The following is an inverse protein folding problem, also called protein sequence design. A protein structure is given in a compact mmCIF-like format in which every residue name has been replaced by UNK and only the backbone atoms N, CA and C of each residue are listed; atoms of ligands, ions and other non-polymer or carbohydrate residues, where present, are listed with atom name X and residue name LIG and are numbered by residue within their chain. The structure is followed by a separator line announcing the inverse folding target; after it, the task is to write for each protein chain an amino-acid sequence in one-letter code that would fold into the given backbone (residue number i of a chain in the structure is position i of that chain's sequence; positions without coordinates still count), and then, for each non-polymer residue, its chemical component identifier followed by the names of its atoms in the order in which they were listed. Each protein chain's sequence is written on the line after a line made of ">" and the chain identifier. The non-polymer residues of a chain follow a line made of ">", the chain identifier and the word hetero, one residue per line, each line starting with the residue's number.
data_IF_736396399918
#
_entry.id   IF_736396399918
#
_cell.length_a   1.000
_cell.length_b   1.000
_cell.length_c   1.000
_cell.angle_alpha   90.00
_cell.angle_beta   90.00
_cell.angle_gamma   90.00
#
_symmetry.space_group_name_H-M   'P 1'
#
loop_
_entity.id
_entity.type
_entity.pdbx_description
1 polymer ?
#
# COMPACT_ATOMS: atom_id res chain seq x y z
N UNK A 1 -2.67 -6.11 -23.21
CA UNK A 1 -1.35 -5.79 -24.48
C UNK A 1 0.31 -5.80 -23.87
N UNK A 2 0.59 -5.89 -24.78
CA UNK A 2 2.49 -6.64 -24.26
C UNK A 2 2.72 -5.47 -23.82
N UNK A 3 3.98 -5.54 -23.19
CA UNK A 3 4.70 -4.84 -22.17
C UNK A 3 5.72 -4.15 -23.17
N UNK A 4 5.62 -2.62 -23.34
CA UNK A 4 5.98 -2.46 -24.24
C UNK A 4 7.33 -1.68 -23.60
N UNK A 5 8.42 -2.53 -23.83
CA UNK A 5 10.09 -2.12 -23.16
C UNK A 5 10.50 -1.05 -23.63
N UNK A 6 11.62 -0.01 -23.44
CA UNK A 6 12.43 0.48 -24.64
C UNK A 6 13.17 0.07 -25.86
N UNK A 7 13.30 0.57 -26.52
CA UNK A 7 14.50 0.02 -27.65
C UNK A 7 15.80 0.54 -27.16
N UNK A 8 16.61 -1.20 -27.15
CA UNK A 8 17.88 -0.75 -27.13
C UNK A 8 18.99 0.44 -27.52
N UNK A 9 18.55 1.36 -28.19
CA UNK A 9 19.14 2.35 -28.44
C UNK A 9 18.86 3.60 -27.86
N UNK A 10 17.81 3.73 -26.68
CA UNK A 10 17.25 4.28 -26.07
C UNK A 10 17.92 5.16 -24.60
N UNK A 11 18.01 6.17 -24.30
CA UNK A 11 18.53 6.48 -23.54
C UNK A 11 17.84 6.92 -22.49
N UNK A 12 17.85 5.98 -21.74
CA UNK A 12 17.43 5.91 -19.68
C UNK A 12 18.22 5.35 -18.82
N UNK A 13 18.08 5.94 -17.50
CA UNK A 13 18.27 5.42 -16.57
C UNK A 13 17.82 4.66 -15.57
N UNK A 14 16.55 5.06 -15.68
CA UNK A 14 15.92 4.74 -14.29
C UNK A 14 14.42 3.84 -15.62
N UNK A 15 14.36 2.67 -15.62
CA UNK A 15 12.75 2.17 -15.89
C UNK A 15 11.57 2.25 -14.48
N UNK A 16 10.39 2.99 -15.01
CA UNK A 16 9.69 2.17 -13.83
C UNK A 16 8.55 1.52 -14.38
N UNK A 17 8.27 0.47 -13.90
CA UNK A 17 6.85 -0.08 -14.29
C UNK A 17 5.71 0.00 -13.30
N UNK A 18 4.38 0.83 -13.02
CA UNK A 18 3.96 0.69 -12.58
C UNK A 18 2.76 -0.43 -12.70
N UNK A 19 2.04 -0.83 -11.96
CA UNK A 19 0.74 -1.97 -12.02
C UNK A 19 1.47 -2.96 -12.14
N UNK A 20 2.76 -3.25 -11.70
CA UNK A 20 3.71 -4.77 -12.28
C UNK A 20 2.89 -6.08 -12.04
N UNK A 21 1.69 -6.17 -10.70
CA UNK A 21 1.24 -6.66 -10.77
C UNK A 21 0.43 -7.81 -11.83
N UNK A 22 -0.16 -6.84 -13.20
CA UNK A 22 -0.50 -7.31 -13.89
C UNK A 22 0.71 -8.00 -15.15
N UNK A 23 1.47 -8.11 -14.99
CA UNK A 23 2.35 -8.62 -15.85
C UNK A 23 2.14 -9.85 -15.66
N UNK A 24 1.60 -10.85 -16.05
CA UNK A 24 0.90 -12.62 -15.84
C UNK A 24 1.12 -13.14 -17.09
N UNK A 25 1.77 -12.92 -18.22
CA UNK A 25 2.09 -13.20 -19.39
C UNK A 25 3.69 -13.85 -19.57
N UNK A 26 3.79 -15.19 -19.45
CA UNK A 26 5.24 -15.89 -19.24
C UNK A 26 6.40 -15.15 -20.09
N UNK A 27 5.95 -15.26 -21.07
CA UNK A 27 6.89 -14.23 -22.43
C UNK A 27 7.18 -13.11 -21.90
N UNK A 28 6.42 -11.64 -21.66
CA UNK A 28 6.45 -10.56 -21.25
C UNK A 28 7.40 -10.72 -19.60
N UNK A 29 7.45 -11.77 -19.10
CA UNK A 29 7.86 -11.74 -17.63
C UNK A 29 9.85 -12.23 -18.23
N UNK A 30 9.58 -13.32 -18.95
CA UNK A 30 11.20 -13.63 -19.14
C UNK A 30 11.48 -12.49 -20.22
N UNK A 31 10.76 -11.34 -21.05
CA UNK A 31 11.67 -9.92 -21.69
C UNK A 31 12.12 -9.00 -20.52
N UNK A 32 11.27 -8.93 -19.98
CA UNK A 32 11.75 -8.29 -18.24
C UNK A 32 12.80 -8.87 -17.88
N UNK A 33 13.10 -10.13 -17.55
CA UNK A 33 14.26 -10.57 -16.65
C UNK A 33 15.34 -10.53 -17.98
N UNK A 34 15.26 -10.52 -19.03
CA UNK A 34 16.69 -10.31 -19.92
C UNK A 34 16.93 -9.27 -19.99
N UNK A 35 15.97 -8.37 -20.33
CA UNK A 35 15.97 -6.47 -19.92
C UNK A 35 16.64 -6.32 -18.76
N UNK A 36 16.34 -6.96 -17.77
CA UNK A 36 17.09 -6.51 -16.67
C UNK A 36 18.66 -7.19 -16.31
N UNK A 37 18.91 -8.24 -17.09
CA UNK A 37 20.31 -8.66 -16.90
C UNK A 37 21.26 -7.99 -18.42
N UNK A 38 21.05 -7.73 -19.91
CA UNK A 38 21.11 -6.89 -20.39
C UNK A 38 21.68 -5.60 -19.98
N UNK A 39 21.01 -4.95 -18.91
CA UNK A 39 20.88 -3.22 -18.60
C UNK A 39 21.70 -3.41 -16.87
N UNK A 40 22.66 -3.99 -16.53
CA UNK A 40 23.12 -3.95 -15.19
C UNK A 40 23.98 -2.83 -14.38
N UNK A 41 23.80 -1.50 -15.82
CA UNK A 41 23.75 -0.61 -14.83
C UNK A 41 23.07 0.58 -14.97
N UNK A 42 21.70 0.13 -14.83
CA UNK A 42 20.08 0.34 -15.07
C UNK A 42 19.45 0.47 -13.91
N UNK A 43 18.85 1.35 -13.63
CA UNK A 43 18.13 0.87 -12.29
C UNK A 43 16.39 0.76 -12.98
N UNK A 44 15.80 -0.46 -12.12
CA UNK A 44 14.44 -0.94 -12.41
C UNK A 44 13.66 -0.85 -11.49
N UNK A 45 12.48 -0.08 -11.37
CA UNK A 45 11.71 0.31 -10.15
C UNK A 45 10.41 -0.22 -10.44
N UNK A 46 9.87 -1.79 -9.81
CA UNK A 46 8.81 -2.24 -10.17
C UNK A 46 7.62 -1.76 -8.72
N UNK A 47 6.85 -1.10 -9.50
CA UNK A 47 5.31 -0.98 -8.33
C UNK A 47 3.90 -1.64 -8.44
N UNK A 48 4.35 -2.58 -7.18
CA UNK A 48 3.41 -3.85 -7.16
C UNK A 48 2.33 -3.56 -5.70
N UNK A 49 0.84 -3.67 -6.11
CA UNK A 49 0.29 -3.83 -4.85
C UNK A 49 0.06 -5.32 -4.01
N UNK A 50 0.63 -6.37 -4.90
CA UNK A 50 0.90 -7.61 -4.16
C UNK A 50 2.54 -7.37 -3.60
N UNK A 51 2.93 -9.02 -3.26
CA UNK A 51 3.95 -9.17 -3.05
C UNK A 51 4.71 -9.58 -4.23
N UNK A 52 6.08 -9.78 -4.35
CA UNK A 52 7.07 -9.60 -5.16
C UNK A 52 6.78 -11.40 -5.97
N UNK A 53 6.54 -11.34 -7.19
CA UNK A 53 6.38 -12.84 -7.95
C UNK A 53 7.54 -13.76 -7.51
N UNK A 54 6.90 -15.29 -7.57
CA UNK A 54 8.66 -15.83 -7.53
C UNK A 54 9.34 -15.87 -8.27
N UNK A 55 8.96 -15.73 -9.59
CA UNK A 55 9.80 -15.89 -10.72
C UNK A 55 11.41 -14.49 -10.63
N UNK A 56 11.15 -13.16 -10.04
CA UNK A 56 12.12 -12.27 -9.69
C UNK A 56 12.48 -12.84 -8.15
N UNK A 57 12.20 -13.88 -7.63
CA UNK A 57 13.42 -14.43 -6.84
C UNK A 57 15.07 -14.95 -6.93
N UNK A 58 15.53 -15.52 -8.04
CA UNK A 58 16.76 -15.30 -8.12
C UNK A 58 17.37 -14.25 -8.56
N UNK A 59 17.03 -12.97 -8.47
CA UNK A 59 17.64 -11.50 -8.51
C UNK A 59 17.58 -11.52 -7.16
N UNK A 60 16.69 -11.51 -5.97
CA UNK A 60 16.94 -11.56 -4.70
C UNK A 60 18.06 -11.84 -3.89
N UNK A 61 17.83 -13.76 -4.28
CA UNK A 61 19.46 -13.97 -3.89
C UNK A 61 20.53 -13.87 -4.17
N UNK A 62 20.39 -12.97 -5.48
CA UNK A 62 21.70 -12.67 -6.25
C UNK A 62 22.02 -11.44 -5.57
N UNK A 63 21.24 -10.69 -4.74
CA UNK A 63 21.57 -9.44 -4.05
C UNK A 63 21.10 -8.41 -4.71
N UNK A 64 20.25 -8.59 -6.25
CA UNK A 64 20.15 -7.48 -7.44
C UNK A 64 19.30 -6.93 -7.25
N UNK A 65 18.43 -7.01 -6.55
CA UNK A 65 17.25 -6.51 -6.17
C UNK A 65 16.87 -6.30 -4.77
N UNK A 66 16.31 -5.20 -3.93
CA UNK A 66 15.84 -4.68 -2.57
C UNK A 66 14.04 -4.45 -2.56
N UNK A 67 13.32 -5.64 -1.94
CA UNK A 67 12.27 -5.21 -1.63
C UNK A 67 11.75 -4.50 -0.62
N UNK A 68 10.65 -3.06 -1.09
CA UNK A 68 10.57 -2.11 -0.15
C UNK A 68 8.85 -2.78 -0.13
N UNK A 69 8.33 -2.77 1.39
CA UNK A 69 6.91 -3.03 1.81
C UNK A 69 6.21 -2.11 2.33
N UNK A 70 4.85 -2.09 2.57
CA UNK A 70 4.08 -1.56 3.62
C UNK A 70 4.69 -0.80 4.39
N UNK A 71 5.50 -1.37 5.64
CA UNK A 71 5.58 -1.72 6.54
C UNK A 71 7.01 -0.45 6.37
N UNK A 72 8.07 -0.69 5.33
CA UNK A 72 9.14 0.44 5.03
C UNK A 72 8.69 1.69 4.74
N UNK A 73 7.63 2.31 4.62
CA UNK A 73 6.80 3.60 4.10
C UNK A 73 6.09 3.60 5.52
N UNK A 74 5.60 3.08 6.33
CA UNK A 74 5.00 3.55 7.74
C UNK A 74 6.21 4.96 7.87
N UNK A 75 5.50 5.86 8.55
CA UNK A 75 6.25 6.98 9.10
C UNK A 75 6.30 6.80 10.38
N UNK A 76 7.51 7.09 11.34
CA UNK A 76 7.16 6.91 12.84
C UNK A 76 7.17 8.04 13.14
N UNK A 77 7.62 8.07 14.31
CA UNK A 77 6.93 9.47 15.01
C UNK A 77 7.98 10.25 14.89
N UNK A 78 9.10 11.12 14.88
CA UNK A 78 9.72 11.68 13.98
C UNK A 78 9.53 12.45 12.77
N UNK A 79 9.04 11.55 12.07
CA UNK A 79 8.70 11.74 10.64
C UNK A 79 7.43 11.94 10.77
N UNK A 80 6.89 11.41 10.87
CA UNK A 80 5.37 12.00 11.64
C UNK A 80 4.89 13.70 11.98
N UNK A 81 6.23 13.51 13.11
CA UNK A 81 6.05 15.10 13.35
C UNK A 81 7.27 16.38 12.47
N UNK A 82 8.05 16.17 11.71
CA UNK A 82 8.33 16.33 10.44
C UNK A 82 7.84 16.82 9.55
N UNK A 83 6.81 16.16 9.20
CA UNK A 83 5.38 16.15 8.08
C UNK A 83 4.43 16.91 8.50
N UNK A 84 4.04 16.94 9.82
CA UNK A 84 3.32 18.06 10.37
C UNK A 84 4.15 19.40 10.69
N UNK A 85 5.43 19.57 10.69
CA UNK A 85 5.57 21.11 10.79
C UNK A 85 6.12 21.23 9.38
N UNK A 86 6.32 20.46 8.48
CA UNK A 86 5.43 20.77 6.95
C UNK A 86 4.80 21.66 6.90
N UNK A 87 3.54 21.61 7.43
CA UNK A 87 2.44 22.20 7.35
C UNK A 87 1.86 23.23 7.93
N UNK A 88 2.78 23.29 8.68
CA UNK A 88 3.22 24.82 9.69
C UNK A 88 2.48 24.35 11.28
N UNK A 89 2.28 23.49 11.08
CA UNK A 89 1.61 22.43 12.44
C UNK A 89 2.37 22.74 13.81
N UNK A 90 2.96 22.81 14.91
CA UNK A 90 3.68 22.82 15.76
C UNK A 90 3.61 21.57 16.46
N UNK A 91 4.08 20.75 16.53
CA UNK A 91 4.59 19.06 16.71
C UNK A 91 4.90 19.18 18.75
N UNK A 92 4.54 20.24 18.83
CA UNK A 92 4.63 20.48 20.69
C UNK A 92 3.20 20.24 21.10
N UNK A 93 2.26 20.65 20.68
CA UNK A 93 1.32 21.02 20.51
C UNK A 93 0.45 20.13 20.81
N UNK A 94 1.14 18.62 19.93
CA UNK A 94 0.24 17.41 19.39
C UNK A 94 0.53 16.21 20.41
N UNK A 95 -0.38 15.29 20.39
CA UNK A 95 -0.59 14.33 20.79
C UNK A 95 -0.39 13.14 19.67
N UNK A 96 1.40 13.32 19.01
CA UNK A 96 1.74 12.60 18.55
C UNK A 96 1.47 10.71 18.32
N UNK A 97 1.06 10.66 19.55
CA UNK A 97 0.73 9.09 19.85
C UNK A 97 -0.74 8.65 19.75
N UNK A 98 -1.75 9.69 19.98
CA UNK A 98 -2.83 9.15 19.26
C UNK A 98 -2.75 9.67 18.00
N UNK A 99 -1.87 10.87 17.16
CA UNK A 99 -1.99 10.37 15.78
C UNK A 99 -1.89 8.84 15.13
N UNK A 100 -0.14 9.39 15.75
CA UNK A 100 0.73 7.77 15.27
C UNK A 100 -0.18 6.45 15.36
N UNK A 101 -1.26 6.05 16.40
CA UNK A 101 -2.25 5.25 16.42
C UNK A 101 -2.94 4.94 15.49
N UNK A 102 -3.72 6.13 15.56
CA UNK A 102 -5.49 5.97 14.53
C UNK A 102 -4.74 5.98 13.19
N UNK A 103 -3.27 6.52 12.76
CA UNK A 103 -2.56 6.57 11.28
C UNK A 103 -2.19 5.17 11.02
N UNK A 104 -1.53 4.31 12.19
CA UNK A 104 -0.69 3.72 12.20
C UNK A 104 0.55 4.00 11.09
N UNK A 105 0.90 4.97 10.91
CA UNK A 105 1.86 5.90 10.40
C UNK A 105 1.70 5.67 8.75
N UNK A 106 0.62 5.57 8.27
CA UNK A 106 -0.06 5.22 7.01
C UNK A 106 0.23 7.06 6.70
N UNK A 107 1.21 7.08 5.38
CA UNK A 107 1.98 8.33 4.81
C UNK A 107 0.32 9.04 4.66
N UNK A 108 -0.70 8.54 3.25
CA UNK A 108 -2.02 9.18 3.57
C UNK A 108 -2.58 9.68 4.06
N UNK A 109 -2.29 8.78 5.26
CA UNK A 109 -3.60 8.59 6.45
C UNK A 109 -2.64 10.36 7.24
N UNK A 110 -1.41 10.53 7.58
CA UNK A 110 -0.87 11.70 8.18
C UNK A 110 -1.28 12.58 7.19
N UNK A 111 -1.03 12.61 5.91
CA UNK A 111 -1.08 13.84 5.38
C UNK A 111 -3.07 14.82 5.52
N UNK A 112 -3.83 13.75 5.54
CA UNK A 112 -5.30 14.06 5.43
C UNK A 112 -5.56 14.45 6.71
N UNK A 113 -4.82 13.62 8.00
CA UNK A 113 -4.51 14.52 9.31
C UNK A 113 -4.26 16.21 9.42
N UNK A 114 -3.09 16.08 8.87
CA UNK A 114 -2.51 17.47 8.68
C UNK A 114 -2.73 18.57 8.17
N UNK A 115 -3.30 18.57 6.83
CA UNK A 115 -4.53 19.14 6.23
C UNK A 115 -4.83 19.58 6.94
N UNK A 116 -5.60 18.70 7.41
CA UNK A 116 -7.29 19.37 8.11
C UNK A 116 -6.82 20.18 9.35
N UNK A 117 -5.95 20.07 9.99
CA UNK A 117 -5.33 20.95 11.16
C UNK A 117 -5.11 21.71 10.36
N UNK A 118 -4.17 21.72 9.34
CA UNK A 118 -3.42 23.20 8.76
C UNK A 118 -4.64 24.10 8.26
N UNK A 119 -6.02 23.56 7.62
CA UNK A 119 -7.26 24.46 7.41
C UNK A 119 -7.85 24.88 9.09
N UNK A 120 -7.21 24.70 9.91
CA UNK A 120 -7.88 25.15 11.68
C UNK A 120 -8.78 24.14 11.93
N UNK A 121 -8.78 22.88 11.14
CA UNK A 121 -9.54 21.85 11.91
C UNK A 121 -9.06 20.94 12.90
N UNK A 122 -8.93 21.46 14.40
CA UNK A 122 -8.50 20.52 15.81
C UNK A 122 -7.95 19.19 15.52
N UNK A 123 -7.62 18.34 15.76
CA UNK A 123 -7.58 16.63 15.56
C UNK A 123 -8.08 16.56 17.13
N UNK A 124 -8.88 16.02 17.22
CA UNK A 124 -9.85 15.07 18.43
C UNK A 124 -9.83 13.61 18.10
N UNK A 125 -9.24 13.01 18.75
CA UNK A 125 -9.09 11.21 18.70
C UNK A 125 -10.80 10.78 19.11
N UNK A 126 -11.62 11.53 18.88
CA UNK A 126 -13.31 11.28 19.23
C UNK A 126 -14.02 10.76 17.70
N UNK A 127 -14.61 9.83 17.60
CA UNK A 127 -15.33 9.09 16.42
C UNK A 127 -16.20 10.04 15.50
N UNK A 128 -16.36 11.07 16.07
CA UNK A 128 -17.09 12.26 15.55
C UNK A 128 -16.47 13.19 15.17
N UNK A 129 -14.70 13.06 15.27
CA UNK A 129 -14.30 14.17 14.90
C UNK A 129 -14.15 14.62 13.01
N UNK A 130 -14.13 15.38 12.44
CA UNK A 130 -14.32 16.30 11.03
C UNK A 130 -13.23 15.35 10.38
N UNK A 131 -11.92 15.27 10.94
CA UNK A 131 -10.54 14.93 10.56
C UNK A 131 -10.65 13.05 10.23
N UNK A 132 -11.55 12.49 11.48
CA UNK A 132 -11.83 11.01 11.20
C UNK A 132 -12.54 10.58 10.35
N UNK A 133 -13.71 11.61 9.99
CA UNK A 133 -14.78 10.92 8.98
C UNK A 133 -14.59 11.52 7.63
N UNK A 134 -13.39 12.36 7.48
CA UNK A 134 -12.02 12.67 6.00
C UNK A 134 -11.80 11.62 5.64
N UNK A 135 -10.97 10.66 7.31
CA UNK A 135 -10.21 9.87 6.77
C UNK A 135 -10.73 8.79 6.47
N UNK A 136 -12.29 8.44 7.02
CA UNK A 136 -13.00 7.14 6.58
C UNK A 136 -13.54 7.42 5.34
N UNK A 137 -14.29 8.55 4.72
CA UNK A 137 -14.71 8.68 3.23
C UNK A 137 -13.37 8.59 2.24
N UNK A 138 -11.99 9.19 2.91
CA UNK A 138 -11.45 8.45 1.67
C UNK A 138 -11.09 7.07 1.60
N UNK A 139 -10.65 6.66 2.50
CA UNK A 139 -10.65 4.69 2.32
C UNK A 139 -11.71 4.41 2.16
N UNK A 140 -12.86 4.53 2.55
CA UNK A 140 -14.63 4.22 1.81
C UNK A 140 -14.30 4.39 0.20
N UNK A 141 -14.24 5.56 -0.24
CA UNK A 141 -14.52 5.87 -1.93
C UNK A 141 -12.85 5.37 -2.39
N UNK A 142 -11.93 5.26 -1.66
CA UNK A 142 -10.98 5.10 -2.61
C UNK A 142 -9.98 3.74 -2.45
N UNK A 143 -10.82 3.00 -1.77
CA UNK A 143 -10.26 1.54 -1.36
C UNK A 143 -11.78 0.47 -1.48
N UNK A 144 -12.84 0.85 -0.01
CA UNK A 144 -13.78 -0.07 -0.09
C UNK A 144 -14.60 -0.29 -1.23
N UNK A 145 -14.83 1.28 -2.17
CA UNK A 145 -15.75 0.98 -2.87
C UNK A 145 -15.48 -0.01 -4.51
N UNK A 146 -14.15 -0.03 -4.08
CA UNK A 146 -13.54 -0.46 -5.13
C UNK A 146 -14.19 -2.03 -5.45
N UNK A 147 -14.22 -2.97 -3.93
CA UNK A 147 -14.61 -4.46 -4.16
C UNK A 147 -15.75 -4.43 -4.41
N UNK A 148 -15.59 -5.86 -5.05
CA UNK A 148 -17.41 -6.47 -5.37
C UNK A 148 -17.91 -6.41 -4.16
N UNK A 149 -19.28 -6.59 -4.17
CA UNK A 149 -20.05 -6.70 -3.55
C UNK A 149 -19.87 -7.57 -2.25
N UNK A 150 -19.50 -9.00 -2.81
CA UNK A 150 -19.47 -10.34 -1.87
C UNK A 150 -17.71 -10.13 -0.71
N UNK A 151 -16.89 -9.11 -1.43
CA UNK A 151 -16.06 -8.73 -0.67
C UNK A 151 -16.13 -7.67 0.60
N UNK A 152 -17.28 -6.82 0.11
CA UNK A 152 -17.56 -5.72 0.75
C UNK A 152 -18.12 -6.01 2.03
N UNK A 153 -19.26 -7.09 1.71
CA UNK A 153 -20.06 -7.72 2.76
C UNK A 153 -18.63 -8.54 3.82
N UNK A 154 -17.77 -9.73 3.00
CA UNK A 154 -17.09 -10.09 3.84
C UNK A 154 -16.01 -9.11 4.66
N UNK A 155 -15.46 -8.44 4.33
CA UNK A 155 -14.84 -7.35 4.95
C UNK A 155 -15.78 -7.05 6.64
N UNK A 156 -17.48 -6.41 5.99
CA UNK A 156 -18.02 -6.10 7.12
C UNK A 156 -18.04 -6.88 8.34
N UNK A 157 -18.62 -8.01 8.24
CA UNK A 157 -18.52 -9.12 9.40
C UNK A 157 -16.90 -9.82 9.42
N UNK A 158 -15.86 -9.08 9.12
CA UNK A 158 -14.77 -9.79 9.62
C UNK A 158 -14.11 -8.33 10.74
N UNK A 159 -14.55 -7.17 10.38
CA UNK A 159 -14.09 -5.66 10.48
C UNK A 159 -14.08 -5.86 12.28
N UNK A 160 -14.90 -6.37 13.10
CA UNK A 160 -14.71 -6.35 14.77
C UNK A 160 -13.32 -7.09 14.84
N UNK A 161 -12.49 -8.08 14.39
CA UNK A 161 -11.36 -8.47 14.61
C UNK A 161 -10.06 -7.44 13.83
N UNK A 162 -9.21 -7.82 15.14
CA UNK A 162 -7.83 -7.52 14.57
C UNK A 162 -6.96 -8.38 13.75
N UNK A 163 -7.21 -9.69 14.13
CA UNK A 163 -6.14 -10.47 13.37
C UNK A 163 -6.84 -11.49 12.68
N UNK A 164 -7.11 -12.00 11.96
CA UNK A 164 -7.80 -12.98 11.25
C UNK A 164 -6.78 -14.57 10.21
N UNK A 165 -7.10 -15.42 10.64
CA UNK A 165 -6.82 -16.61 9.71
C UNK A 165 -8.01 -17.34 8.75
N UNK A 166 -7.54 -18.11 8.01
CA UNK A 166 -8.48 -18.43 7.39
C UNK A 166 -9.75 -19.72 7.84
N UNK A 167 -9.11 -19.98 8.93
CA UNK A 167 -10.09 -20.37 9.99
C UNK A 167 -11.20 -20.11 10.33
N UNK A 168 -10.97 -18.89 11.35
CA UNK A 168 -11.46 -17.99 11.85
C UNK A 168 -12.43 -17.33 11.11
N UNK A 169 -11.63 -16.60 9.65
CA UNK A 169 -13.05 -16.19 8.92
C UNK A 169 -13.90 -17.15 8.10
N UNK A 170 -13.78 -17.95 8.07
CA UNK A 170 -14.74 -19.20 7.56
C UNK A 170 -15.58 -19.41 8.58
N UNK A 171 -15.06 -19.35 9.80
CA UNK A 171 -16.74 -19.51 11.00
C UNK A 171 -16.89 -18.47 11.23
N UNK A 172 -16.50 -16.79 10.73
CA UNK A 172 -17.20 -15.64 11.44
C UNK A 172 -18.43 -15.23 10.18
N UNK A 173 -17.74 -15.57 9.23
CA UNK A 173 -18.70 -15.02 8.01
C UNK A 173 -19.14 -16.33 7.34
N UNK A 174 -19.35 -17.36 8.04
CA UNK A 174 -19.74 -18.86 7.30
C UNK A 174 -19.52 -18.97 5.76
N UNK A 175 -18.51 -18.35 5.09
CA UNK A 175 -18.51 -18.65 3.74
C UNK A 175 -17.22 -20.10 3.59
N UNK A 176 -17.52 -20.88 3.12
CA UNK A 176 -16.84 -21.87 2.56
C UNK A 176 -15.27 -21.85 1.84
N UNK A 177 -15.77 -20.15 1.19
CA UNK A 177 -14.70 -19.68 0.27
C UNK A 177 -13.12 -18.41 1.15
N UNK A 178 -13.88 -18.22 2.24
CA UNK A 178 -13.39 -17.39 2.85
C UNK A 178 -11.58 -17.57 2.89
N UNK A 179 -10.78 -18.65 2.70
CA UNK A 179 -9.73 -18.67 2.67
C UNK A 179 -8.78 -18.37 1.39
N UNK A 180 -10.49 -18.23 0.29
CA UNK A 180 -9.78 -17.71 -1.30
C UNK A 180 -9.78 -16.13 -1.42
N UNK A 181 -11.10 -15.63 -0.26
CA UNK A 181 -11.32 -14.53 -0.41
C UNK A 181 -10.37 -13.26 0.57
N UNK A 182 -9.63 -13.97 1.20
CA UNK A 182 -8.51 -13.33 2.25
C UNK A 182 -7.37 -13.53 1.58
N UNK A 183 -6.95 -14.50 0.32
CA UNK A 183 -5.64 -14.42 -0.57
C UNK A 183 -6.04 -13.49 -1.28
N UNK A 184 -7.04 -13.39 -1.72
CA UNK A 184 -8.06 -12.10 -2.70
C UNK A 184 -7.31 -10.54 -2.37
N UNK A 185 -7.78 -10.02 -1.31
CA UNK A 185 -7.15 -9.26 -0.43
C UNK A 185 -5.74 -8.78 0.32
N UNK A 186 -5.30 -10.15 -0.28
CA UNK A 186 -3.66 -9.97 0.28
C UNK A 186 -2.73 -9.55 -0.82
N UNK A 187 -3.68 -10.29 -2.25
CA UNK A 187 -2.58 -10.04 -3.14
C UNK A 187 -3.35 -8.35 -4.01
N UNK A 188 -4.22 -7.56 -3.80
CA UNK A 188 -4.69 -6.63 -4.30
C UNK A 188 -4.40 -5.37 -3.81
#
# INVERSE_FOLDING_TARGET
>A
QPLALPDPGDRWEILLLDHFQQLQDEPDQQALCELIRNYPDRRFVLLSRGVAPGWLLPFQIAGLMTTFNTKDFQLDRDTTAALMASYGISPENLDLTAIHRETMGYPVAVIIVARAMADGRPYSPDLDSDVRRTLFYYFEDSIYRRFPLAIRRFLLELCPFGTLDADLARIVSGDNNAGKLLATLQST
#
